data_IF_322020989317
#
_entry.id   IF_322020989317
#
_cell.length_a   1.000
_cell.length_b   1.000
_cell.length_c   1.000
_cell.angle_alpha   90.00
_cell.angle_beta   90.00
_cell.angle_gamma   90.00
#
_symmetry.space_group_name_H-M   'P 1'
#
loop_
_entity.id
_entity.type
_entity.pdbx_description
1 polymer ?
#
# COMPACT_ATOMS: atom_id res chain seq x y z
N UNK A 1 12.86 -22.88 -25.88
CA UNK A 1 14.07 -22.05 -25.67
C UNK A 1 14.30 -20.79 -26.74
N UNK A 2 14.40 -21.04 -27.97
CA UNK A 2 14.66 -20.03 -28.84
C UNK A 2 13.56 -18.83 -28.67
N UNK A 3 12.81 -19.02 -28.27
CA UNK A 3 11.38 -17.54 -28.37
C UNK A 3 10.72 -17.13 -27.09
N UNK A 4 11.73 -17.79 -26.15
CA UNK A 4 11.88 -17.42 -24.70
C UNK A 4 12.83 -16.38 -24.41
N UNK A 5 13.94 -16.31 -25.33
CA UNK A 5 15.18 -15.64 -25.50
C UNK A 5 14.87 -14.17 -25.96
N UNK A 6 13.75 -14.55 -27.20
CA UNK A 6 13.20 -13.23 -28.08
C UNK A 6 12.34 -12.55 -27.19
N UNK A 7 11.41 -12.74 -26.28
CA UNK A 7 10.60 -12.02 -25.21
C UNK A 7 11.70 -11.79 -24.13
N UNK A 8 12.42 -11.38 -23.91
CA UNK A 8 13.66 -11.22 -22.92
C UNK A 8 14.34 -9.29 -23.47
N UNK A 9 13.98 -9.47 -25.09
CA UNK A 9 14.81 -8.23 -26.15
C UNK A 9 13.46 -7.57 -26.11
N UNK A 10 13.40 -6.40 -25.84
CA UNK A 10 12.55 -5.20 -25.57
C UNK A 10 11.35 -5.70 -24.77
N UNK A 11 11.46 -5.28 -23.63
CA UNK A 11 10.69 -4.50 -22.66
C UNK A 11 11.07 -3.19 -22.86
N UNK A 12 10.29 -2.24 -22.54
CA UNK A 12 10.38 -0.93 -23.00
C UNK A 12 10.94 -0.21 -21.30
N UNK A 13 11.98 0.39 -21.62
CA UNK A 13 12.31 0.58 -20.00
C UNK A 13 10.92 1.64 -19.35
N UNK A 14 10.79 1.27 -18.01
CA UNK A 14 9.81 1.89 -16.94
C UNK A 14 10.72 3.66 -16.82
N UNK A 15 9.70 4.78 -17.43
CA UNK A 15 9.81 5.79 -17.31
C UNK A 15 9.59 6.48 -16.08
N UNK A 16 10.15 7.08 -15.33
CA UNK A 16 9.76 7.65 -13.92
C UNK A 16 9.50 9.51 -14.02
N UNK A 17 8.49 9.63 -14.24
CA UNK A 17 8.44 11.57 -14.34
C UNK A 17 8.56 11.96 -12.55
N UNK A 18 8.22 11.61 -11.54
CA UNK A 18 8.26 12.25 -10.18
C UNK A 18 7.81 11.51 -9.16
N UNK A 19 8.58 11.39 -7.80
CA UNK A 19 8.26 10.79 -6.70
C UNK A 19 7.83 11.47 -5.72
N UNK A 20 7.22 11.08 -4.71
CA UNK A 20 7.05 11.58 -2.97
C UNK A 20 7.58 10.39 -2.43
N UNK A 21 7.25 10.89 -0.97
CA UNK A 21 7.13 9.70 0.15
C UNK A 21 6.16 10.49 1.02
N UNK A 22 5.01 9.42 1.45
CA UNK A 22 4.00 9.91 2.35
C UNK A 22 4.20 9.52 3.42
N UNK A 23 4.52 10.48 4.33
CA UNK A 23 5.12 10.40 6.39
C UNK A 23 3.59 10.05 6.55
N UNK A 24 3.39 9.18 7.35
CA UNK A 24 1.98 8.49 7.90
C UNK A 24 2.33 9.72 9.14
N UNK A 25 1.18 9.76 10.05
CA UNK A 25 1.33 10.25 11.08
C UNK A 25 2.06 9.52 12.78
N UNK A 26 2.72 9.73 13.23
CA UNK A 26 3.57 9.33 13.98
C UNK A 26 3.01 8.22 15.70
N UNK A 27 2.07 8.58 15.58
CA UNK A 27 1.10 7.79 16.36
C UNK A 27 0.48 6.25 15.33
N UNK A 28 0.54 6.40 14.00
CA UNK A 28 0.38 5.19 13.19
C UNK A 28 0.66 3.59 13.90
N UNK A 29 1.80 3.57 14.52
CA UNK A 29 2.25 2.49 15.07
C UNK A 29 2.54 2.39 16.99
N UNK A 30 2.49 1.21 17.22
CA UNK A 30 2.88 1.36 18.77
C UNK A 30 4.30 1.68 18.73
N UNK A 31 5.21 2.00 18.24
CA UNK A 31 6.59 2.24 18.07
C UNK A 31 6.79 3.80 18.16
N UNK A 32 6.04 4.38 17.07
CA UNK A 32 6.35 5.64 17.09
C UNK A 32 7.26 5.63 16.16
N UNK A 33 7.72 5.07 15.13
CA UNK A 33 8.99 5.18 14.01
C UNK A 33 8.00 5.51 12.70
N UNK A 34 8.42 6.74 12.34
CA UNK A 34 8.64 7.61 10.85
C UNK A 34 8.00 6.59 10.15
N UNK A 35 7.25 6.24 9.39
CA UNK A 35 6.58 5.35 8.68
C UNK A 35 6.29 6.47 7.34
N UNK A 36 6.85 5.66 6.28
CA UNK A 36 6.15 6.47 4.68
C UNK A 36 5.77 5.49 3.85
N UNK A 37 4.61 5.87 2.80
CA UNK A 37 4.48 5.40 1.67
C UNK A 37 4.92 5.90 0.22
N UNK A 38 6.37 4.98 -0.10
CA UNK A 38 6.84 5.69 -1.95
C UNK A 38 5.57 5.72 -2.70
N UNK A 39 5.81 6.48 -3.67
CA UNK A 39 4.94 6.95 -5.03
C UNK A 39 5.36 7.32 -6.02
N UNK A 40 5.69 6.50 -7.00
CA UNK A 40 6.36 7.12 -8.39
C UNK A 40 5.12 7.40 -9.33
N UNK A 41 4.62 8.20 -10.25
CA UNK A 41 4.54 8.52 -10.83
C UNK A 41 5.17 8.03 -12.56
N UNK A 42 4.70 6.87 -12.79
CA UNK A 42 5.46 5.94 -14.14
C UNK A 42 4.83 6.20 -15.36
N UNK A 43 5.43 6.41 -16.48
CA UNK A 43 4.74 6.97 -17.90
C UNK A 43 4.22 6.16 -18.36
N UNK A 44 2.67 6.38 -18.59
CA UNK A 44 2.08 5.45 -19.92
C UNK A 44 1.70 6.58 -20.69
N UNK A 45 2.05 5.77 -21.72
CA UNK A 45 2.27 6.04 -23.02
C UNK A 45 1.18 7.28 -24.03
N UNK A 46 -0.15 7.32 -22.78
CA UNK A 46 -1.25 7.95 -23.36
C UNK A 46 -1.26 9.54 -23.09
N UNK A 47 -0.90 10.06 -21.68
CA UNK A 47 -1.86 11.05 -21.24
C UNK A 47 -0.80 12.12 -20.19
N UNK A 48 0.86 12.15 -20.58
CA UNK A 48 1.53 13.17 -20.33
C UNK A 48 2.18 13.36 -18.44
N UNK A 49 0.87 13.17 -17.88
CA UNK A 49 0.82 13.28 -16.33
C UNK A 49 1.50 11.67 -15.65
N UNK A 50 2.12 10.28 -15.77
CA UNK A 50 2.12 9.74 -15.56
C UNK A 50 1.22 9.07 -15.12
N UNK A 51 1.27 7.59 -14.38
CA UNK A 51 -0.02 7.12 -13.20
C UNK A 51 0.79 6.95 -12.21
N UNK A 52 -0.17 7.42 -11.47
CA UNK A 52 0.61 7.60 -9.82
C UNK A 52 0.45 5.83 -9.80
N UNK A 53 1.29 5.23 -8.75
CA UNK A 53 2.11 3.64 -8.00
C UNK A 53 2.29 3.94 -6.79
N UNK A 54 2.13 2.83 -5.87
CA UNK A 54 2.86 2.60 -4.67
C UNK A 54 3.32 1.56 -4.99
N UNK A 55 4.67 2.47 -4.56
CA UNK A 55 6.22 1.31 -4.17
C UNK A 55 5.58 0.40 -3.28
N UNK A 56 5.63 -1.21 -3.55
CA UNK A 56 5.37 -2.43 -2.19
C UNK A 56 6.30 -2.89 -1.82
N UNK A 57 6.45 -3.31 -0.47
CA UNK A 57 7.60 -4.24 -0.50
C UNK A 57 6.80 -5.91 -0.72
N UNK A 58 7.11 -6.73 -1.42
CA UNK A 58 6.64 -7.82 -1.85
C UNK A 58 6.07 -8.82 -0.06
N UNK A 59 6.57 -8.52 0.97
CA UNK A 59 6.76 -9.11 1.78
C UNK A 59 5.92 -8.27 3.06
N UNK A 60 5.31 -7.04 2.50
CA UNK A 60 4.70 -6.03 3.30
C UNK A 60 2.68 -5.99 3.23
N UNK A 61 2.56 -6.23 4.39
CA UNK A 61 0.71 -6.15 3.52
C UNK A 61 0.43 -4.74 3.80
N UNK A 62 1.09 -3.49 4.65
CA UNK A 62 0.66 -2.30 4.74
C UNK A 62 2.25 -1.97 3.85
N UNK A 63 1.47 -0.85 2.35
CA UNK A 63 2.93 -0.85 1.71
C UNK A 63 4.15 0.53 2.49
N UNK A 64 4.16 0.54 4.19
CA UNK A 64 4.48 1.39 4.76
C UNK A 64 6.29 0.88 4.99
N UNK A 65 6.99 2.10 4.93
CA UNK A 65 8.55 1.59 5.32
C UNK A 65 9.59 2.88 6.45
N UNK A 66 9.84 2.03 7.27
CA UNK A 66 10.99 2.99 7.93
C UNK A 66 11.94 3.97 6.64
N UNK A 67 12.69 4.82 7.25
CA UNK A 67 13.51 5.51 5.70
C UNK A 67 14.28 4.93 5.68
N UNK A 68 15.35 4.25 6.59
CA UNK A 68 16.43 3.33 6.33
C UNK A 68 15.96 1.71 5.62
N UNK A 69 14.45 1.15 5.60
CA UNK A 69 14.26 -0.11 5.11
C UNK A 69 13.64 0.47 3.65
N UNK A 70 13.25 1.75 3.36
CA UNK A 70 12.86 1.81 2.22
C UNK A 70 14.55 2.59 0.98
N UNK A 71 15.39 2.92 1.43
CA UNK A 71 16.28 3.19 0.91
C UNK A 71 16.95 1.48 0.81
N UNK A 72 17.10 0.68 1.89
CA UNK A 72 16.97 -0.86 1.40
C UNK A 72 16.87 -1.24 0.43
N UNK A 73 15.26 -1.14 0.67
CA UNK A 73 14.43 -1.84 -0.81
C UNK A 73 14.74 -0.92 -2.42
N UNK A 74 14.58 0.22 -2.11
CA UNK A 74 15.22 1.08 -3.28
C UNK A 74 16.81 0.72 -3.81
N UNK A 75 17.42 0.27 -3.28
CA UNK A 75 19.05 -0.39 -3.62
C UNK A 75 18.60 -1.54 -4.36
N UNK A 76 17.66 -2.73 -3.81
CA UNK A 76 17.72 -3.88 -4.30
C UNK A 76 16.85 -4.02 -5.29
N UNK A 77 15.96 -3.17 -6.01
CA UNK A 77 15.01 -3.02 -6.66
C UNK A 77 15.08 -2.27 -7.81
N UNK A 78 14.86 -1.08 -7.37
CA UNK A 78 14.96 0.06 -8.40
C UNK A 78 16.50 0.38 -9.07
N UNK A 79 17.57 0.65 -8.04
CA UNK A 79 19.06 0.76 -8.35
C UNK A 79 19.15 -0.59 -9.47
N UNK A 80 19.09 -1.17 -9.26
CA UNK A 80 19.63 -2.54 -10.01
C UNK A 80 18.64 -1.99 -11.32
N UNK A 81 17.54 -2.14 -11.42
CA UNK A 81 17.03 -1.70 -12.99
C UNK A 81 17.50 -0.45 -13.41
N UNK A 82 17.64 0.69 -12.89
CA UNK A 82 19.05 1.75 -13.44
C UNK A 82 19.95 1.23 -14.17
N UNK A 83 20.47 0.33 -13.30
CA UNK A 83 22.12 -0.53 -14.15
C UNK A 83 21.18 -1.20 -15.14
N UNK A 84 20.72 -1.51 -15.09
CA UNK A 84 19.94 -2.79 -16.30
C UNK A 84 19.59 -1.92 -17.31
N UNK A 85 19.21 -0.21 -17.06
CA UNK A 85 18.84 0.32 -18.47
C UNK A 85 16.97 -0.08 -18.63
N UNK A 86 16.63 -0.67 -17.00
CA UNK A 86 15.59 -0.94 -17.44
C UNK A 86 14.74 0.31 -16.87
N UNK A 87 15.11 1.10 -15.49
CA UNK A 87 14.47 2.08 -15.35
C UNK A 87 15.00 3.60 -15.45
N UNK A 88 14.10 4.44 -15.97
CA UNK A 88 15.11 5.84 -16.46
C UNK A 88 14.25 6.47 -16.23
N UNK A 89 14.23 7.94 -15.68
CA UNK A 89 13.68 9.33 -15.86
C UNK A 89 13.29 9.96 -17.19
N UNK A 90 12.37 10.55 -16.78
CA UNK A 90 11.61 11.28 -18.36
C UNK A 90 12.07 11.76 -18.46
N UNK A 91 13.69 12.74 -18.28
CA UNK A 91 14.56 13.63 -18.63
C UNK A 91 16.02 13.06 -19.42
N UNK A 92 16.07 11.64 -19.20
CA UNK A 92 16.47 10.60 -19.54
C UNK A 92 17.24 9.54 -18.11
N UNK A 93 18.50 9.18 -18.95
CA UNK A 93 19.19 8.62 -17.58
C UNK A 93 19.78 8.85 -16.81
N UNK A 94 19.81 7.38 -15.53
CA UNK A 94 20.28 8.39 -14.32
C UNK A 94 21.56 7.59 -13.64
N UNK A 95 22.10 7.46 -13.01
CA UNK A 95 22.97 7.03 -12.12
C UNK A 95 22.65 6.33 -10.59
N UNK A 96 22.42 4.95 -10.65
CA UNK A 96 22.34 4.37 -9.38
C UNK A 96 21.76 5.49 -8.11
N UNK A 97 23.27 6.01 -8.06
CA UNK A 97 23.41 6.74 -6.58
C UNK A 97 22.53 8.00 -6.73
N UNK A 98 22.76 8.43 -7.77
CA UNK A 98 21.73 9.65 -8.31
C UNK A 98 20.22 9.61 -7.94
N UNK A 99 19.83 8.44 -8.23
CA UNK A 99 18.49 7.97 -8.21
C UNK A 99 17.93 7.86 -6.37
N UNK A 100 18.73 7.27 -6.41
CA UNK A 100 18.78 7.02 -4.37
C UNK A 100 18.87 8.39 -3.77
N UNK A 101 19.80 9.54 -4.15
CA UNK A 101 20.05 10.73 -4.03
C UNK A 101 18.32 11.59 -3.92
N UNK A 102 18.00 11.14 -5.05
CA UNK A 102 16.22 12.00 -5.23
C UNK A 102 15.61 11.21 -4.04
N UNK A 103 15.43 9.66 -3.90
CA UNK A 103 14.39 9.79 -2.84
C UNK A 103 15.16 10.01 -1.35
N UNK A 104 16.62 10.20 -1.01
CA UNK A 104 16.52 10.73 0.10
C UNK A 104 16.18 12.07 0.21
N UNK A 105 15.95 12.91 -0.88
CA UNK A 105 15.62 14.35 -0.80
C UNK A 105 14.23 14.09 -0.91
N UNK A 106 13.41 13.47 -1.25
CA UNK A 106 12.12 12.93 -1.03
C UNK A 106 11.63 12.89 0.00
N UNK A 107 12.25 12.11 1.09
CA UNK A 107 12.39 11.93 2.59
C UNK A 107 12.37 12.73 3.44
N UNK A 108 13.11 13.75 3.08
CA UNK A 108 13.47 15.19 3.90
C UNK A 108 12.81 16.42 3.44
N UNK A 109 11.22 16.11 2.88
CA UNK A 109 9.93 16.90 2.10
C UNK A 109 9.32 16.11 2.11
N UNK A 110 8.74 14.72 2.97
CA UNK A 110 7.72 13.88 2.83
C UNK A 110 6.39 15.03 2.71
N UNK A 111 5.71 14.60 2.34
CA UNK A 111 4.21 14.89 2.26
C UNK A 111 3.30 14.21 3.36
N UNK A 112 2.35 14.71 4.01
CA UNK A 112 0.85 14.26 4.67
C UNK A 112 0.17 13.71 3.59
N UNK A 113 -0.69 12.61 3.92
CA UNK A 113 -1.91 11.93 3.29
C UNK A 113 -2.84 13.56 2.75
N UNK A 114 -3.30 14.62 3.71
CA UNK A 114 -3.86 15.65 3.24
C UNK A 114 -2.98 15.96 2.17
N UNK A 115 -1.86 16.42 2.45
CA UNK A 115 -0.64 17.57 0.78
C UNK A 115 -0.95 16.34 0.34
N UNK A 116 -0.79 15.40 0.30
CA UNK A 116 -1.11 14.20 -1.09
C UNK A 116 -2.03 14.72 -2.06
N UNK A 117 -3.51 14.84 -0.70
CA UNK A 117 -4.65 14.77 -1.74
C UNK A 117 -4.93 16.31 -2.25
N UNK A 118 -4.32 17.36 -1.72
CA UNK A 118 -4.21 18.65 -2.29
C UNK A 118 -3.54 19.46 -3.38
N UNK A 119 -2.28 18.71 -3.23
CA UNK A 119 -0.92 18.74 -4.53
C UNK A 119 -1.24 17.73 -5.33
N UNK A 120 -2.13 16.85 -5.55
CA UNK A 120 -1.58 15.51 -6.26
C UNK A 120 -3.29 14.97 -6.70
N UNK A 121 -4.44 15.58 -6.01
CA UNK A 121 -5.79 14.95 -5.90
C UNK A 121 -5.83 13.43 -5.73
N UNK A 122 -4.74 13.13 -4.78
CA UNK A 122 -4.82 11.21 -4.65
C UNK A 122 -5.44 11.42 -2.94
N UNK A 123 -6.09 10.27 -2.13
CA UNK A 123 -5.71 9.64 -1.31
C UNK A 123 -5.19 8.24 -1.59
N UNK A 124 -4.63 7.79 -0.21
CA UNK A 124 -4.91 7.18 0.66
C UNK A 124 -5.29 5.97 1.10
N UNK A 125 -6.12 4.66 0.39
CA UNK A 125 -7.23 4.09 1.06
C UNK A 125 -7.00 2.87 1.48
N UNK A 126 -6.91 2.36 2.87
CA UNK A 126 -6.97 1.16 3.14
C UNK A 126 -7.95 -0.30 3.44
N UNK A 127 -8.08 -0.98 3.02
CA UNK A 127 -9.24 -1.86 2.79
C UNK A 127 -8.62 -2.54 3.62
N UNK A 128 -8.75 -3.38 4.45
CA UNK A 128 -8.91 -4.81 5.29
C UNK A 128 -10.28 -6.06 5.32
N UNK A 129 -9.56 -7.07 5.27
CA UNK A 129 -10.82 -7.81 5.17
C UNK A 129 -10.50 -9.42 6.21
N UNK A 130 -10.97 -10.06 6.85
CA UNK A 130 -10.87 -11.37 7.49
C UNK A 130 -12.37 -12.24 7.95
N UNK A 131 -12.17 -13.25 8.20
CA UNK A 131 -12.95 -14.03 8.91
C UNK A 131 -13.45 -13.45 10.44
N UNK A 132 -14.32 -12.77 10.25
CA UNK A 132 -15.20 -12.25 11.67
C UNK A 132 -14.85 -12.97 13.11
N UNK A 133 -15.48 -14.29 12.65
CA UNK A 133 -15.15 -15.59 13.85
C UNK A 133 -13.93 -15.55 14.37
N UNK A 134 -12.70 -15.42 13.13
CA UNK A 134 -11.41 -15.06 13.92
C UNK A 134 -10.79 -14.27 14.40
N UNK A 135 -11.48 -12.86 14.41
CA UNK A 135 -10.97 -11.80 14.75
C UNK A 135 -11.66 -11.38 16.27
N UNK A 136 -12.96 -11.87 16.50
CA UNK A 136 -13.40 -11.57 17.66
C UNK A 136 -12.77 -12.29 18.88
N UNK A 137 -13.02 -11.23 20.13
CA UNK A 137 -12.16 -11.44 21.39
C UNK A 137 -10.65 -11.28 21.17
N UNK A 138 -10.39 -10.87 19.93
CA UNK A 138 -8.64 -10.60 19.71
C UNK A 138 -8.01 -9.85 20.69
N UNK A 139 -7.36 -9.08 21.19
CA UNK A 139 -6.57 -8.22 21.71
C UNK A 139 -5.29 -7.92 21.11
N UNK A 140 -5.02 -6.74 20.43
CA UNK A 140 -3.67 -6.04 20.05
C UNK A 140 -2.36 -6.09 21.49
N UNK A 141 -1.13 -6.68 20.67
CA UNK A 141 -0.42 -6.84 21.78
C UNK A 141 0.25 -5.66 21.99
N UNK A 142 -0.10 -4.78 21.23
CA UNK A 142 0.07 -3.23 21.67
C UNK A 142 -0.05 -2.67 23.01
N UNK A 143 0.68 -2.36 23.80
CA UNK A 143 0.51 -1.63 24.77
C UNK A 143 -0.03 -0.25 25.02
N UNK A 144 -0.35 0.39 23.87
CA UNK A 144 -1.26 1.70 23.53
C UNK A 144 -2.28 1.35 22.39
N UNK A 145 -2.88 0.06 22.60
CA UNK A 145 -3.88 -0.05 21.57
C UNK A 145 -4.95 0.78 21.51
N UNK A 146 -5.70 1.47 20.29
CA UNK A 146 -6.60 2.58 20.28
C UNK A 146 -7.76 1.33 20.80
N UNK A 147 -7.56 0.09 20.41
CA UNK A 147 -9.01 -0.36 21.01
C UNK A 147 -8.71 -1.49 21.37
N UNK A 148 -9.51 -2.11 23.29
CA UNK A 148 -9.17 -2.92 23.90
C UNK A 148 -8.98 -4.34 23.12
N UNK A 149 -10.56 -4.76 22.28
CA UNK A 149 -10.68 -5.83 21.54
C UNK A 149 -11.38 -5.37 20.42
N UNK A 150 -10.99 -6.03 19.25
CA UNK A 150 -12.11 -6.04 17.53
C UNK A 150 -13.46 -5.54 18.06
N UNK A 151 -14.35 -6.09 19.04
CA UNK A 151 -15.62 -5.59 19.04
C UNK A 151 -15.90 -3.95 19.25
N UNK A 152 -14.98 -3.66 19.78
CA UNK A 152 -14.48 -2.39 20.36
C UNK A 152 -14.39 -1.64 19.21
N UNK A 153 -13.35 -1.81 17.78
CA UNK A 153 -13.26 -1.04 16.99
C UNK A 153 -14.73 -1.63 15.98
N UNK A 154 -15.58 -2.63 16.08
CA UNK A 154 -16.90 -2.56 15.19
C UNK A 154 -17.62 -1.82 15.94
N UNK A 155 -17.97 -1.84 17.10
CA UNK A 155 -18.62 -1.12 17.67
C UNK A 155 -18.49 0.26 16.97
N UNK A 156 -17.08 1.37 17.62
CA UNK A 156 -16.84 2.48 16.44
C UNK A 156 -16.91 2.96 15.19
N UNK A 157 -16.76 2.17 14.39
CA UNK A 157 -17.06 1.88 12.90
C UNK A 157 -18.50 2.02 13.00
N UNK A 158 -19.06 1.24 13.38
CA UNK A 158 -20.65 0.96 13.14
C UNK A 158 -20.80 0.40 11.52
N UNK A 159 -21.51 0.76 11.05
CA UNK A 159 -21.98 0.61 10.12
C UNK A 159 -20.79 0.97 8.72
N UNK A 160 -19.57 1.48 9.17
CA UNK A 160 -18.83 1.65 8.05
C UNK A 160 -18.45 0.23 7.81
N UNK A 161 -18.15 -0.79 9.06
CA UNK A 161 -17.62 -2.38 9.15
C UNK A 161 -18.93 -3.32 8.01
N UNK A 162 -18.34 -3.56 7.05
CA UNK A 162 -19.24 -4.39 6.33
C UNK A 162 -19.61 -5.62 6.40
N UNK A 163 -19.99 -6.35 7.01
CA UNK A 163 -20.10 -7.83 7.04
C UNK A 163 -21.07 -8.39 6.05
N UNK A 164 -20.53 -9.35 5.66
CA UNK A 164 -20.88 -10.47 4.23
C UNK A 164 -20.32 -11.67 4.82
N UNK A 165 -22.07 -12.17 4.68
CA UNK A 165 -21.84 -13.73 4.90
C UNK A 165 -21.88 -14.60 3.56
N UNK A 166 -20.90 -15.95 3.53
CA UNK A 166 -20.92 -16.34 2.49
C UNK A 166 -21.54 -17.90 2.51
N UNK A 167 -22.22 -17.62 1.50
CA UNK A 167 -23.43 -19.08 1.36
C UNK A 167 -22.70 -20.64 1.99
N UNK A 168 -21.42 -20.75 2.48
CA UNK A 168 -20.78 -21.86 3.19
C UNK A 168 -21.41 -21.29 4.92
N UNK A 169 -21.59 -20.45 5.05
CA UNK A 169 -22.10 -19.40 6.62
C UNK A 169 -20.93 -18.82 6.92
N UNK A 170 -19.83 -19.05 6.37
CA UNK A 170 -18.62 -17.72 7.12
C UNK A 170 -19.11 -16.21 6.92
N UNK A 171 -18.88 -15.72 8.04
CA UNK A 171 -19.09 -14.35 7.85
C UNK A 171 -17.82 -13.34 8.23
N UNK A 172 -17.26 -12.70 6.74
CA UNK A 172 -16.13 -11.77 7.13
C UNK A 172 -16.57 -10.12 7.16
N UNK A 173 -15.75 -9.80 7.94
CA UNK A 173 -15.59 -8.17 7.83
C UNK A 173 -14.96 -7.21 6.81
N UNK A 174 -15.26 -6.59 6.18
CA UNK A 174 -14.70 -5.17 5.40
C UNK A 174 -14.95 -4.00 5.91
N UNK A 175 -13.67 -3.69 5.89
CA UNK A 175 -13.38 -2.10 6.47
C UNK A 175 -12.59 -1.02 5.05
N UNK A 176 -12.94 -0.23 5.21
CA UNK A 176 -12.03 1.10 4.21
C UNK A 176 -12.12 2.07 5.27
N UNK A 177 -10.44 2.80 5.26
CA UNK A 177 -10.07 3.92 5.93
C UNK A 177 -9.31 4.66 4.47
N UNK A 178 -9.60 6.12 4.62
CA UNK A 178 -8.72 6.89 4.21
C UNK A 178 -8.03 7.58 5.06
N UNK A 179 -6.70 7.62 4.70
CA UNK A 179 -5.36 7.95 5.85
C UNK A 179 -5.38 8.77 5.66
N UNK A 180 -6.36 10.06 5.26
CA UNK A 180 -6.58 12.03 5.61
C UNK A 180 -7.58 11.91 6.86
N UNK A 181 -8.35 11.02 7.45
CA UNK A 181 -9.14 10.74 8.38
C UNK A 181 -8.37 10.78 9.56
N UNK A 182 -9.08 11.34 10.70
CA UNK A 182 -7.86 11.37 11.86
C UNK A 182 -7.96 10.05 12.58
N UNK A 183 -6.76 9.08 12.82
CA UNK A 183 -6.79 8.58 13.57
C UNK A 183 -6.72 7.02 12.44
N UNK A 184 -7.01 7.19 11.12
CA UNK A 184 -7.65 6.25 10.19
C UNK A 184 -6.08 4.97 9.88
N UNK A 185 -4.58 5.49 10.16
CA UNK A 185 -3.57 5.68 9.70
C UNK A 185 -3.05 4.02 11.23
N UNK A 186 -3.15 4.79 12.59
CA UNK A 186 -3.38 3.90 13.50
C UNK A 186 -4.59 3.10 13.45
N UNK A 187 -5.71 2.80 13.37
CA UNK A 187 -6.51 1.98 13.15
C UNK A 187 -6.50 1.00 12.20
N UNK A 188 -5.72 1.35 11.37
CA UNK A 188 -5.09 0.51 9.97
C UNK A 188 -4.02 -0.76 10.29
N UNK A 189 -3.35 -0.07 10.88
CA UNK A 189 -2.34 -1.02 11.61
C UNK A 189 -2.56 -1.38 12.92
N UNK A 190 -3.35 -1.37 13.62
CA UNK A 190 -3.81 -2.07 14.74
C UNK A 190 -4.70 -3.09 14.05
N UNK A 191 -5.51 -3.01 13.16
CA UNK A 191 -6.06 -4.09 12.67
C UNK A 191 -4.97 -5.37 11.86
N UNK A 192 -4.37 -4.83 11.04
CA UNK A 192 -3.12 -5.56 10.88
C UNK A 192 -2.38 -6.44 11.86
N UNK A 193 -2.12 -5.65 12.70
CA UNK A 193 -1.72 -6.25 13.90
C UNK A 193 -2.33 -7.42 14.02
N UNK A 194 -4.10 -7.37 14.17
CA UNK A 194 -4.49 -8.41 14.68
C UNK A 194 -4.28 -9.82 13.72
N UNK A 195 -4.81 -9.19 12.49
CA UNK A 195 -4.47 -10.51 11.09
C UNK A 195 -3.51 -10.61 11.48
N UNK A 196 -2.36 -10.55 11.03
CA UNK A 196 -1.24 -11.03 11.47
C UNK A 196 -0.81 -12.20 12.57
N UNK A 197 -2.31 -12.40 13.15
CA UNK A 197 -2.20 -13.42 14.85
C UNK A 197 -3.50 -14.17 13.99
N UNK A 198 -3.93 -14.02 13.10
CA UNK A 198 -5.59 -15.06 12.82
C UNK A 198 -4.97 -16.63 12.53
N UNK A 199 -3.69 -16.04 11.87
CA UNK A 199 -3.03 -16.86 10.79
C UNK A 199 -4.40 -17.75 9.84
N UNK A 200 -5.24 -16.48 9.86
CA UNK A 200 -6.46 -16.87 8.07
C UNK A 200 -5.76 -16.30 6.71
N UNK A 201 -5.89 -17.59 6.11
CA UNK A 201 -5.00 -17.51 4.78
C UNK A 201 -6.30 -16.48 3.50
N UNK A 202 -7.48 -16.37 4.15
CA UNK A 202 -8.34 -15.13 3.88
C UNK A 202 -7.87 -13.63 4.46
N UNK A 203 -7.80 -13.40 5.08
CA UNK A 203 -7.84 -12.53 5.52
C UNK A 203 -6.50 -11.48 4.70
N UNK A 204 -7.09 -10.22 4.37
CA UNK A 204 -7.23 -9.43 3.27
C UNK A 204 -6.29 -7.77 3.64
N UNK A 205 -5.32 -6.99 2.91
CA UNK A 205 -4.57 -5.72 3.47
C UNK A 205 -4.40 -5.30 2.02
N UNK A 206 -5.15 -4.47 1.05
CA UNK A 206 -5.08 -3.45 0.58
C UNK A 206 -5.02 -1.81 0.46
N UNK A 207 -3.91 -1.79 0.25
CA UNK A 207 -4.01 0.29 -0.08
C UNK A 207 -4.18 0.12 -1.59
N UNK A 208 -4.66 1.18 -1.61
CA UNK A 208 -5.02 1.88 -2.89
C UNK A 208 -4.75 3.52 -2.91
N UNK A 209 -4.41 3.77 -4.22
CA UNK A 209 -4.38 5.53 -4.47
C UNK A 209 -5.76 5.71 -5.30
N UNK A 210 -6.68 6.29 -4.69
CA UNK A 210 -7.93 7.03 -5.31
C UNK A 210 -8.13 8.34 -5.77
N UNK A 211 -8.66 8.82 -6.44
CA UNK A 211 -8.84 9.95 -6.33
C UNK A 211 -10.10 11.28 -5.45
N UNK A 212 -9.53 11.80 -5.07
CA UNK A 212 -10.22 12.76 -3.92
C UNK A 212 -11.49 12.76 -4.50
N UNK A 213 -11.74 13.22 -5.91
CA UNK A 213 -13.01 13.65 -5.94
C UNK A 213 -13.99 12.30 -6.15
N UNK A 214 -14.00 11.03 -6.24
CA UNK A 214 -14.92 9.51 -6.40
C UNK A 214 -14.77 9.18 -4.93
N UNK A 215 -16.32 9.42 -5.25
CA UNK A 215 -16.97 8.78 -3.69
C UNK A 215 -16.48 7.53 -3.57
N UNK A 216 -16.45 6.62 -2.52
CA UNK A 216 -16.19 5.99 -2.63
C UNK A 216 -17.47 4.93 -3.38
N UNK A 217 -17.23 4.37 -4.69
CA UNK A 217 -17.51 4.18 -5.39
C UNK A 217 -17.66 2.74 -5.35
N UNK A 218 -18.66 1.87 -4.56
CA UNK A 218 -18.46 0.56 -4.04
C UNK A 218 -17.35 0.22 -3.05
N UNK A 219 -17.31 -0.63 -1.82
CA UNK A 219 -15.91 -1.49 -1.85
C UNK A 219 -15.84 -1.54 -3.33
N UNK A 220 -13.80 -1.61 -3.49
CA UNK A 220 -14.19 -2.22 -4.57
C UNK A 220 -13.90 -3.88 -4.70
N UNK A 221 -15.33 -4.19 -5.86
CA UNK A 221 -15.54 -5.70 -5.71
C UNK A 221 -14.17 -6.19 -5.19
N UNK A 222 -13.77 -6.69 -4.12
CA UNK A 222 -12.95 -7.79 -4.50
C UNK A 222 -13.12 -8.48 -5.37
N UNK A 223 -12.78 -8.73 -6.12
CA UNK A 223 -12.75 -9.72 -7.64
C UNK A 223 -12.39 -11.20 -6.54
N UNK A 224 -13.38 -11.75 -5.69
CA UNK A 224 -12.64 -12.27 -5.29
C UNK A 224 -12.13 -13.93 -5.22
N UNK A 225 -12.32 -14.17 -7.21
CA UNK A 225 -11.84 -15.07 -7.98
C UNK A 225 -10.55 -14.48 -8.59
N UNK A 226 -10.49 -13.40 -8.53
CA UNK A 226 -8.94 -12.83 -9.69
C UNK A 226 -7.56 -13.19 -8.52
N UNK A 227 -7.66 -13.12 -7.15
CA UNK A 227 -7.06 -13.65 -6.32
C UNK A 227 -6.38 -14.98 -5.66
N UNK A 228 -7.06 -16.25 -6.23
CA UNK A 228 -7.18 -17.56 -6.37
C UNK A 228 -6.05 -17.33 -7.65
N UNK A 229 -5.63 -17.02 -9.04
CA UNK A 229 -5.15 -17.32 -10.13
C UNK A 229 -3.81 -16.71 -9.94
N UNK A 230 -3.64 -15.70 -9.85
CA UNK A 230 -2.71 -14.61 -10.20
C UNK A 230 -1.40 -15.54 -9.65
N UNK A 231 -1.07 -16.64 -8.51
CA UNK A 231 -0.07 -17.25 -8.12
C UNK A 231 0.16 -19.01 -8.69
N UNK A 232 -0.95 -18.93 -10.02
CA UNK A 232 -0.85 -20.39 -10.38
C UNK A 232 -0.25 -20.64 -12.04
N UNK A 233 0.43 -19.57 -12.50
CA UNK A 233 1.42 -19.52 -14.09
C UNK A 233 2.14 -18.37 -13.53
N UNK A 234 3.61 -19.19 -13.23
CA UNK A 234 4.68 -18.67 -13.53
C UNK A 234 5.44 -19.78 -13.13
#
# INVERSE_FOLDING_TARGET
MQAEMLQAAHRRPEIERTRVAVALPPDATSSGEALFVPITWEDTNDDGAGRPRILRDPHGALPSFTSRRLIGFLCQDRATRTVDGNLKLWYGEVSPEDYLRLWREALKSPLTPAQLAERHGLCLRVTLCATLDRVRGMRCPWPNAPFETFEHLEAFYGTRLIHITAEAGETRFGLSLDLREPEAARHAFYVESLLAQTGDTQAGIRVTLGRVAQPPHRLPVFDWQANLFEEATS
#
